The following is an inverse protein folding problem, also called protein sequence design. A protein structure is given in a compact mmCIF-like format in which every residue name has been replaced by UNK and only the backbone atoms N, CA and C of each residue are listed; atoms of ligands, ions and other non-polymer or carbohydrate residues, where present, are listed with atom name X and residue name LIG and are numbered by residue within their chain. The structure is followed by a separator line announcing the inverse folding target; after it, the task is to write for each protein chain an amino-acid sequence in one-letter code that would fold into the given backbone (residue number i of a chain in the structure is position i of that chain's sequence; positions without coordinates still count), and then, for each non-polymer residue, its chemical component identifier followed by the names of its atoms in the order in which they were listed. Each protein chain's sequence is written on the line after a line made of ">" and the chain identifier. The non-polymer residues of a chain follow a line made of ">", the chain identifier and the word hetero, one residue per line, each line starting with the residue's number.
data_IF_492029679733
#
_entry.id   IF_492029679733
#
_cell.length_a   1.000
_cell.length_b   1.000
_cell.length_c   1.000
_cell.angle_alpha   90.00
_cell.angle_beta   90.00
_cell.angle_gamma   90.00
#
_symmetry.space_group_name_H-M   'P 1'
#
loop_
_entity.id
_entity.type
_entity.pdbx_description
1 polymer ?
#
# COMPACT_ATOMS: atom_id res chain seq x y z
N UNK A 1 -17.47 8.03 -1.33
CA UNK A 1 -16.67 8.02 0.02
C UNK A 1 -15.50 7.40 0.13
N UNK A 2 -14.44 8.35 0.51
CA UNK A 2 -12.53 8.06 0.17
C UNK A 2 -12.25 7.04 0.69
N UNK A 3 -11.11 6.43 -0.19
CA UNK A 3 -10.74 5.20 -0.70
C UNK A 3 -9.20 4.94 0.22
N UNK A 4 -9.10 4.07 1.19
CA UNK A 4 -7.64 3.30 1.15
C UNK A 4 -7.53 1.96 0.56
N UNK A 5 -6.86 1.91 -0.47
CA UNK A 5 -5.87 0.58 -0.95
C UNK A 5 -4.76 0.20 0.44
N UNK A 6 -5.24 -0.93 0.77
CA UNK A 6 -4.25 -1.63 1.22
C UNK A 6 -3.25 -2.52 0.58
N UNK A 7 -2.30 -2.44 0.92
CA UNK A 7 -0.74 -3.35 0.36
C UNK A 7 -0.23 -4.13 1.00
N UNK A 8 -0.25 -5.38 1.05
CA UNK A 8 0.30 -5.88 2.25
C UNK A 8 0.28 -7.84 1.57
N UNK A 9 0.78 -8.32 2.29
CA UNK A 9 1.32 -10.02 2.23
C UNK A 9 -0.22 -10.09 2.26
N UNK A 10 -0.74 -11.96 2.26
CA UNK A 10 -1.97 -12.34 2.37
C UNK A 10 -1.72 -13.55 3.01
N UNK A 11 -2.46 -13.99 4.35
CA UNK A 11 -2.84 -14.81 4.86
C UNK A 11 -1.02 -15.55 6.05
N UNK A 12 -1.26 -17.17 6.17
CA UNK A 12 0.56 -16.90 6.78
C UNK A 12 1.38 -16.67 5.75
N UNK A 13 2.43 -15.93 6.68
CA UNK A 13 3.85 -15.68 5.68
C UNK A 13 5.11 -16.03 6.15
N UNK A 14 6.25 -16.49 5.81
CA UNK A 14 7.54 -16.76 6.44
C UNK A 14 7.96 -15.29 6.41
N UNK A 15 8.55 -15.13 7.46
CA UNK A 15 9.67 -14.07 8.00
C UNK A 15 10.86 -14.60 7.86
N UNK A 16 12.15 -14.66 6.84
CA UNK A 16 13.36 -15.14 6.50
C UNK A 16 14.28 -14.50 7.34
N UNK A 17 13.74 -13.61 7.51
CA UNK A 17 14.95 -12.49 8.46
C UNK A 17 14.63 -13.50 10.13
N UNK A 18 13.26 -13.76 10.59
CA UNK A 18 13.83 -14.29 11.78
C UNK A 18 13.69 -15.09 11.74
N UNK A 19 12.77 -16.18 10.91
CA UNK A 19 12.36 -17.39 11.35
C UNK A 19 11.27 -18.10 11.46
N UNK A 20 10.30 -16.85 11.84
CA UNK A 20 8.86 -16.77 12.41
C UNK A 20 7.88 -16.68 10.81
N UNK A 21 6.91 -17.17 11.81
CA UNK A 21 5.71 -17.24 10.44
C UNK A 21 4.83 -16.30 10.96
N UNK A 22 4.34 -15.34 10.53
CA UNK A 22 3.54 -14.12 10.82
C UNK A 22 1.87 -14.29 10.00
N UNK A 23 0.68 -13.96 10.64
CA UNK A 23 -0.80 -14.76 10.01
C UNK A 23 -0.53 -12.93 9.99
N UNK A 24 -0.57 -12.20 8.54
CA UNK A 24 -0.76 -11.13 8.35
C UNK A 24 -2.30 -10.95 7.94
N UNK A 25 -3.10 -11.88 7.98
CA UNK A 25 -4.64 -11.40 7.37
C UNK A 25 -5.08 -11.20 9.04
N UNK A 26 -4.58 -11.19 10.28
CA UNK A 26 -4.83 -11.28 12.13
C UNK A 26 -4.45 -9.10 11.76
N UNK A 27 -3.66 -8.98 11.19
CA UNK A 27 -3.12 -7.64 11.55
C UNK A 27 -4.15 -6.91 10.36
N UNK A 28 -4.47 -7.60 9.34
CA UNK A 28 -5.69 -6.63 8.16
C UNK A 28 -6.77 -6.79 8.77
N UNK A 29 -7.39 -7.73 9.57
CA UNK A 29 -8.58 -7.72 10.01
C UNK A 29 -8.65 -6.77 11.41
N UNK A 30 -7.73 -6.51 12.48
CA UNK A 30 -8.27 -6.40 13.60
C UNK A 30 -7.61 -4.96 13.56
N UNK A 31 -6.08 -4.38 13.14
CA UNK A 31 -5.79 -3.26 12.83
C UNK A 31 -6.04 -2.22 11.98
N UNK A 32 -5.72 -2.68 10.26
CA UNK A 32 -5.57 -1.93 9.16
C UNK A 32 -7.19 -1.73 8.82
N UNK A 33 -7.47 -2.68 8.66
CA UNK A 33 -9.39 -2.80 8.25
C UNK A 33 -10.14 -1.74 9.29
N UNK A 34 -10.32 -2.08 10.43
CA UNK A 34 -10.81 -1.16 11.48
C UNK A 34 -10.43 0.08 11.72
N UNK A 35 -8.69 0.24 11.26
CA UNK A 35 -8.37 1.99 11.50
C UNK A 35 -8.74 2.82 10.42
N UNK A 36 -9.13 1.39 9.39
CA UNK A 36 -9.26 2.85 7.86
C UNK A 36 -11.00 3.15 7.79
N UNK A 37 -11.93 2.04 8.18
CA UNK A 37 -13.27 2.26 8.40
C UNK A 37 -13.52 3.35 9.70
N UNK A 38 -12.89 3.11 11.10
CA UNK A 38 -12.69 4.35 12.15
C UNK A 38 -12.61 5.50 11.49
N UNK A 39 -11.64 5.88 10.20
CA UNK A 39 -10.95 7.11 9.97
C UNK A 39 -12.41 7.77 8.80
N UNK A 40 -13.28 6.29 8.46
CA UNK A 40 -14.03 6.81 7.48
C UNK A 40 -13.91 6.57 6.43
N UNK A 41 -13.43 5.60 5.42
CA UNK A 41 -12.68 5.06 4.13
C UNK A 41 -13.31 4.02 4.08
N UNK A 42 -13.21 3.86 2.60
CA UNK A 42 -13.68 2.45 2.43
C UNK A 42 -12.20 1.89 2.62
N UNK A 43 -12.17 0.93 2.89
CA UNK A 43 -11.49 -0.34 3.05
C UNK A 43 -11.30 -1.11 1.95
N UNK A 44 -10.36 -1.22 0.69
CA UNK A 44 -9.92 -1.77 -0.25
C UNK A 44 -8.85 -2.93 -0.21
N UNK A 45 -8.63 -4.15 -0.02
CA UNK A 45 -7.43 -4.97 -0.25
C UNK A 45 -6.90 -5.74 -1.77
N UNK A 46 -6.63 -6.05 -2.47
CA UNK A 46 -6.20 -6.79 -3.34
C UNK A 46 -7.08 -7.96 -3.60
N UNK A 47 -6.88 -8.81 -2.65
CA UNK A 47 -7.68 -10.42 -2.64
C UNK A 47 -9.25 -9.90 -2.47
N UNK A 48 -9.75 -8.74 -2.09
CA UNK A 48 -11.16 -8.49 -2.15
C UNK A 48 -11.43 -8.11 -3.45
N UNK A 49 -11.24 -7.37 -4.22
CA UNK A 49 -11.50 -7.33 -5.85
C UNK A 49 -11.88 -8.27 -6.68
N UNK A 50 -12.84 -8.71 -6.87
CA UNK A 50 -13.12 -9.94 -8.30
C UNK A 50 -13.47 -9.31 -9.35
N UNK A 51 -12.37 -9.39 -10.04
CA UNK A 51 -12.17 -9.09 -11.56
C UNK A 51 -12.43 -10.30 -12.43
N UNK A 52 -13.01 -10.60 -13.60
CA UNK A 52 -13.09 -10.99 -14.70
C UNK A 52 -12.46 -10.97 -15.70
N UNK A 53 -11.01 -10.12 -15.82
CA UNK A 53 -10.39 -9.41 -16.61
C UNK A 53 -8.68 -9.74 -16.20
N UNK A 54 -7.74 -9.10 -16.75
CA UNK A 54 -6.22 -9.53 -16.17
C UNK A 54 -5.89 -8.36 -14.96
N UNK A 55 -5.57 -9.29 -13.95
CA UNK A 55 -5.55 -9.05 -12.15
C UNK A 55 -5.12 -7.62 -11.82
N UNK A 56 -3.81 -7.13 -12.89
CA UNK A 56 -3.04 -6.27 -12.17
C UNK A 56 -3.80 -4.64 -12.79
N UNK A 57 -4.59 -4.67 -13.80
CA UNK A 57 -5.22 -3.14 -14.62
C UNK A 57 -5.82 -2.56 -13.22
N UNK A 58 -6.95 -3.17 -12.27
CA UNK A 58 -7.34 -2.95 -11.07
C UNK A 58 -6.50 -2.02 -9.77
N UNK A 59 -5.44 -3.36 -9.72
CA UNK A 59 -4.45 -2.44 -8.77
C UNK A 59 -3.37 -1.78 -9.04
N UNK A 60 -2.84 -0.97 -9.84
CA UNK A 60 -2.64 0.10 -10.82
C UNK A 60 -3.45 1.21 -10.65
N UNK A 61 -4.64 1.12 -10.83
CA UNK A 61 -5.48 2.25 -10.87
C UNK A 61 -5.80 2.45 -9.18
N UNK A 62 -5.40 1.22 -8.45
CA UNK A 62 -5.93 1.99 -6.89
C UNK A 62 -4.60 2.42 -6.15
N UNK A 63 -3.73 2.27 -7.12
CA UNK A 63 -2.78 2.62 -6.61
C UNK A 63 -1.79 4.31 -6.90
N UNK A 64 -2.84 4.37 -8.01
CA UNK A 64 -2.79 5.53 -8.59
C UNK A 64 -3.98 6.93 -7.24
N UNK A 65 -5.33 5.90 -7.58
CA UNK A 65 -6.85 6.77 -7.19
C UNK A 65 -6.99 6.48 -5.96
N UNK A 66 -6.61 5.94 -5.24
CA UNK A 66 -7.14 5.40 -3.90
C UNK A 66 -6.63 6.82 -3.16
N UNK A 67 -7.41 7.57 -2.32
CA UNK A 67 -6.87 8.71 -1.41
C UNK A 67 -5.85 8.51 -0.43
N UNK A 68 -5.66 7.53 0.36
CA UNK A 68 -4.58 6.78 1.23
C UNK A 68 -4.44 5.32 0.48
N UNK A 69 -2.83 5.36 0.82
CA UNK A 69 -2.41 3.87 0.65
C UNK A 69 -1.61 3.54 1.80
N UNK A 70 -2.21 2.34 2.36
CA UNK A 70 -1.32 1.83 3.82
C UNK A 70 -0.93 0.68 3.54
N UNK A 71 0.34 0.75 3.30
CA UNK A 71 1.55 -0.71 2.94
C UNK A 71 2.49 -1.25 4.41
N UNK A 72 1.92 -2.62 4.00
CA UNK A 72 2.42 -3.20 5.30
C UNK A 72 4.00 -4.03 4.43
N UNK A 73 5.27 -3.66 4.94
CA UNK A 73 6.21 -3.90 4.26
C UNK A 73 6.93 -5.51 5.30
N UNK A 74 5.51 -5.94 6.31
CA UNK A 74 6.25 -7.22 7.09
C UNK A 74 6.43 -8.21 6.01
N UNK A 75 7.52 -9.20 7.08
CA UNK A 75 8.38 -10.46 6.21
C UNK A 75 8.19 -10.20 4.84
N UNK A 76 9.28 -8.77 4.45
CA UNK A 76 9.80 -8.80 3.07
C UNK A 76 8.93 -9.03 1.85
N UNK A 77 7.44 -8.74 1.83
CA UNK A 77 7.21 -9.61 0.69
C UNK A 77 7.39 -8.27 -0.67
N UNK A 78 7.39 -8.92 -1.43
CA UNK A 78 8.27 -8.40 -2.69
C UNK A 78 7.07 -7.46 -3.49
N UNK A 79 5.98 -8.22 -3.33
CA UNK A 79 4.94 -7.53 -4.05
C UNK A 79 4.57 -5.89 -3.59
N UNK A 80 4.54 -6.17 -1.73
CA UNK A 80 4.35 -4.90 -1.60
C UNK A 80 5.17 -4.11 -1.57
N UNK A 81 6.25 -4.21 -1.82
CA UNK A 81 7.75 -3.68 -1.90
C UNK A 81 7.54 -2.69 -3.18
N UNK A 82 7.34 -3.76 -4.31
CA UNK A 82 7.24 -3.19 -5.46
C UNK A 82 6.04 -2.27 -5.91
N UNK A 83 4.92 -2.43 -5.07
CA UNK A 83 3.45 -1.76 -5.15
C UNK A 83 3.59 -0.61 -4.17
N UNK A 84 4.70 -0.25 -3.26
CA UNK A 84 4.83 0.59 -2.42
C UNK A 84 5.54 1.68 -3.43
N UNK A 85 6.56 1.05 -3.92
CA UNK A 85 7.09 2.19 -5.41
C UNK A 85 6.50 2.76 -6.46
N UNK A 86 5.64 1.63 -7.29
CA UNK A 86 4.95 2.45 -7.56
C UNK A 86 3.70 3.30 -7.04
N UNK A 87 3.60 2.99 -5.89
CA UNK A 87 2.48 4.35 -5.33
C UNK A 87 3.50 5.51 -5.26
N UNK A 88 4.72 5.44 -4.91
CA UNK A 88 5.56 6.43 -4.41
C UNK A 88 6.21 7.41 -5.84
N UNK A 89 5.70 6.45 -6.44
CA UNK A 89 6.31 7.35 -8.08
C UNK A 89 4.88 7.45 -8.78
N UNK A 90 3.82 7.20 -8.49
CA UNK A 90 2.78 7.94 -8.79
C UNK A 90 1.26 9.03 -8.01
N UNK A 91 2.17 9.14 -6.93
CA UNK A 91 1.40 10.39 -5.66
C UNK A 91 2.49 10.49 -5.03
N UNK A 92 2.58 12.23 -4.36
CA UNK A 92 3.52 12.63 -3.96
C UNK A 92 3.05 12.55 -2.25
N UNK A 93 1.73 11.79 -2.18
CA UNK A 93 1.38 12.20 -0.41
C UNK A 93 0.59 10.88 -0.29
N UNK A 94 -0.03 10.74 1.18
CA UNK A 94 -0.98 9.95 1.72
C UNK A 94 -0.57 8.55 1.23
N UNK A 95 0.73 8.52 1.92
CA UNK A 95 1.24 6.61 1.83
C UNK A 95 1.59 7.07 3.51
N UNK A 96 0.77 5.82 4.12
CA UNK A 96 1.28 5.28 5.42
C UNK A 96 1.81 3.78 5.29
N UNK A 97 3.60 3.59 6.17
CA UNK A 97 3.89 2.47 5.72
C UNK A 97 3.99 1.93 7.14
N UNK A 98 3.66 0.95 7.08
CA UNK A 98 3.72 0.10 8.56
C UNK A 98 4.78 -1.48 8.34
N UNK A 99 5.19 -1.25 9.39
CA UNK A 99 5.60 -2.77 9.69
C UNK A 99 6.26 -3.45 10.93
N UNK A 100 6.10 -5.02 10.58
CA UNK A 100 6.24 -5.60 12.25
C UNK A 100 7.55 -5.26 12.48
N UNK A 101 7.48 -5.52 13.80
CA UNK A 101 8.77 -4.39 14.59
C UNK A 101 10.02 -4.86 14.55
N UNK A 102 10.53 -6.35 14.00
CA UNK A 102 11.94 -7.13 13.62
C UNK A 102 11.97 -6.88 12.51
N UNK A 103 11.48 -6.27 11.02
CA UNK A 103 11.30 -5.49 10.46
C UNK A 103 12.93 -5.41 9.67
N UNK A 104 13.83 -6.54 8.72
CA UNK A 104 14.86 -5.45 8.49
C UNK A 104 14.71 -4.81 7.12
N UNK A 105 14.45 -3.19 7.23
CA UNK A 105 14.78 -2.33 6.12
C UNK A 105 15.82 -2.72 5.32
N UNK A 106 15.52 -2.71 4.01
CA UNK A 106 15.86 -2.61 2.64
C UNK A 106 16.91 -0.84 3.15
N UNK A 107 18.12 -1.02 2.80
CA UNK A 107 18.64 0.28 2.94
C UNK A 107 18.16 1.24 1.90
N UNK A 108 17.51 1.12 0.64
CA UNK A 108 16.56 2.39 -0.06
C UNK A 108 15.39 2.72 0.92
N UNK A 109 14.28 1.83 1.85
CA UNK A 109 13.71 2.23 2.63
C UNK A 109 13.97 2.79 4.43
N UNK A 110 14.89 3.03 4.01
CA UNK A 110 15.51 3.82 5.40
C UNK A 110 15.35 5.03 5.22
N UNK A 111 15.15 5.68 4.65
CA UNK A 111 14.32 7.08 4.76
C UNK A 111 12.95 7.50 5.05
N UNK A 112 11.92 6.25 4.96
CA UNK A 112 10.51 6.32 5.02
C UNK A 112 10.27 6.42 6.49
N UNK A 113 8.98 7.34 7.16
CA UNK A 113 8.85 7.07 8.53
C UNK A 113 7.74 5.76 8.13
N UNK A 114 8.17 4.84 9.12
CA UNK A 114 7.56 3.68 8.84
C UNK A 114 7.05 3.26 10.38
N UNK A 115 5.36 3.24 10.70
CA UNK A 115 5.18 2.86 11.89
C UNK A 115 5.42 1.47 12.57
N UNK A 116 5.82 1.31 13.39
CA UNK A 116 6.01 -0.27 14.12
C UNK A 116 5.32 -0.66 14.85
N UNK A 117 4.51 -2.06 14.28
CA UNK A 117 3.83 -2.57 15.10
C UNK A 117 4.28 -4.35 15.61
N UNK A 118 4.05 -4.86 16.97
CA UNK A 118 4.63 -6.35 17.33
C UNK A 118 3.61 -7.53 16.57
N UNK A 119 3.99 -8.37 16.34
CA UNK A 119 3.29 -9.62 15.85
C UNK A 119 3.80 -10.80 16.24
N UNK A 120 3.01 -11.35 17.20
CA UNK A 120 3.63 -12.80 17.99
C UNK A 120 3.34 -14.14 17.63
N UNK A 121 3.39 -13.95 15.40
CA UNK A 121 3.31 -15.00 14.94
C UNK A 121 1.73 -15.40 14.66
N UNK A 122 0.97 -15.90 15.18
CA UNK A 122 -0.57 -16.43 14.91
C UNK A 122 -1.28 -15.37 15.70
N UNK A 123 -0.99 -14.21 16.08
CA UNK A 123 -1.62 -12.89 16.75
C UNK A 123 -0.93 -12.10 16.98
N UNK A 124 -1.57 -11.02 17.92
CA UNK A 124 -1.33 -9.80 18.17
C UNK A 124 -1.72 -9.38 19.32
N UNK A 125 -1.53 -9.16 20.33
CA UNK A 125 -1.95 -8.72 21.73
C UNK A 125 -2.73 -7.66 21.57
N UNK A 126 -3.33 -7.38 22.58
CA UNK A 126 -4.75 -6.89 22.79
C UNK A 126 -4.13 -5.39 22.79
N UNK A 127 -3.59 -5.32 23.61
CA UNK A 127 -3.09 -3.33 23.70
C UNK A 127 -2.37 -3.29 22.47
N UNK A 128 -1.68 -3.82 22.04
CA UNK A 128 -0.69 -3.75 20.95
C UNK A 128 -1.95 -3.43 19.52
N UNK A 129 -3.20 -3.76 19.54
CA UNK A 129 -3.92 -3.72 18.49
C UNK A 129 -4.71 -2.56 18.46
N UNK A 130 -4.81 -1.84 19.91
CA UNK A 130 -5.28 -0.40 20.43
C UNK A 130 -4.79 -0.20 20.17
N UNK A 131 -3.45 0.18 20.62
CA UNK A 131 -2.26 1.20 20.34
C UNK A 131 -2.05 1.86 18.73
N UNK A 132 -1.92 0.28 17.57
CA UNK A 132 -1.43 0.83 16.45
C UNK A 132 -2.97 1.19 15.93
N UNK A 133 -4.01 0.31 15.92
CA UNK A 133 -5.31 1.03 15.26
C UNK A 133 -5.38 2.40 15.73
N UNK A 134 -5.60 3.29 16.81
CA UNK A 134 -5.37 4.70 17.53
C UNK A 134 -4.44 5.39 16.46
N UNK A 135 -2.98 4.73 16.68
CA UNK A 135 -1.84 5.68 15.58
C UNK A 135 -2.19 5.71 14.14
N UNK A 136 -3.09 4.73 13.81
CA UNK A 136 -3.01 4.58 12.39
C UNK A 136 -4.42 5.35 11.80
N UNK A 137 -5.83 5.39 12.81
CA UNK A 137 -6.60 6.40 12.48
C UNK A 137 -5.89 7.52 12.30
N UNK A 138 -5.00 7.96 13.44
CA UNK A 138 -4.86 9.59 13.74
C UNK A 138 -4.05 9.45 12.26
N UNK A 139 -2.80 8.72 12.16
CA UNK A 139 -2.36 9.29 10.10
C UNK A 139 -3.08 9.17 9.14
N UNK A 140 -3.99 8.73 9.34
CA UNK A 140 -5.25 8.70 8.02
C UNK A 140 -5.82 9.63 8.36
N UNK A 141 -6.12 10.12 9.40
CA UNK A 141 -6.80 11.59 9.31
C UNK A 141 -6.05 12.62 9.40
N UNK A 142 -4.54 12.53 9.63
CA UNK A 142 -4.14 14.05 9.96
C UNK A 142 -3.53 14.46 8.10
N UNK A 143 -3.01 13.06 7.41
CA UNK A 143 -2.56 13.24 6.03
C UNK A 143 -3.94 13.36 5.02
N UNK A 144 -5.07 13.14 5.73
CA UNK A 144 -6.35 13.17 4.42
C UNK A 144 -6.72 14.70 4.88
N UNK A 145 -6.25 15.32 5.95
CA UNK A 145 -6.49 16.97 6.39
C UNK A 145 -5.72 17.52 5.42
N UNK A 146 -4.71 17.02 5.94
CA UNK A 146 -2.77 18.21 5.77
C UNK A 146 -1.71 17.13 4.94
N UNK A 147 -2.33 17.14 3.55
CA UNK A 147 -1.36 16.28 2.78
C UNK A 147 -0.04 16.88 2.70
N UNK A 148 0.78 16.02 3.32
CA UNK A 148 2.36 16.30 3.11
C UNK A 148 3.27 15.49 2.32
N UNK A 149 4.47 15.82 1.89
CA UNK A 149 4.95 14.61 0.52
C UNK A 149 5.72 14.24 1.48
N UNK A 150 5.12 12.57 1.09
CA UNK A 150 5.70 11.15 2.17
C UNK A 150 6.29 10.75 0.93
N UNK A 151 6.15 10.66 -0.17
CA UNK A 151 6.85 9.94 -1.47
C UNK A 151 8.43 10.77 -1.37
N UNK A 152 9.66 9.41 -1.28
CA UNK A 152 10.75 9.76 -1.66
C UNK A 152 10.73 10.77 -2.75
N UNK A 153 10.25 9.82 -3.86
CA UNK A 153 10.33 10.38 -5.54
C UNK A 153 10.02 11.36 -5.55
N UNK A 154 9.16 12.25 -4.60
CA UNK A 154 8.79 13.10 -5.24
C UNK A 154 9.79 14.53 -3.98
N UNK A 155 10.10 14.24 -3.33
CA UNK A 155 11.03 14.72 -2.13
C UNK A 155 12.02 14.85 -2.81
N UNK A 156 12.66 14.08 -3.72
CA UNK A 156 13.98 14.27 -4.07
C UNK A 156 14.04 14.76 -5.65
N UNK A 157 12.86 14.44 -6.23
CA UNK A 157 12.60 15.40 -7.43
C UNK A 157 11.47 16.12 -7.46
N UNK A 158 11.73 17.00 -6.88
CA UNK A 158 10.62 17.95 -6.31
C UNK A 158 9.92 18.78 -8.02
N UNK A 159 10.35 18.82 -9.52
CA UNK A 159 9.96 19.28 -10.31
C UNK A 159 9.40 18.16 -11.08
N UNK A 160 8.82 17.01 -10.65
CA UNK A 160 8.28 16.16 -10.60
C UNK A 160 7.04 16.09 -10.95
N UNK A 161 6.15 16.15 -11.79
CA UNK A 161 4.33 16.30 -11.49
C UNK A 161 3.91 14.88 -11.31
N UNK A 162 3.10 14.68 -10.44
CA UNK A 162 1.79 13.47 -10.77
C UNK A 162 1.39 13.08 -12.32
N UNK A 163 0.87 12.32 -12.49
CA UNK A 163 0.37 11.65 -13.35
C UNK A 163 -1.26 12.08 -12.70
N UNK A 164 -2.06 12.49 -13.59
CA UNK A 164 -3.72 12.64 -13.50
C UNK A 164 -4.27 11.78 -13.35
N UNK A 165 -4.94 11.77 -12.65
CA UNK A 165 -6.55 10.94 -12.13
C UNK A 165 -7.16 10.80 -13.83
N UNK A 166 -7.19 11.71 -14.35
CA UNK A 166 -8.47 12.18 -15.64
C UNK A 166 -8.01 10.88 -16.36
N UNK A 167 -9.70 10.10 -17.04
CA UNK A 167 -9.03 9.04 -17.99
C UNK A 167 -8.51 9.34 -19.17
N UNK A 168 -7.25 8.93 -18.90
CA UNK A 168 -6.41 8.69 -20.81
C UNK A 168 -7.46 8.29 -21.55
N UNK A 169 -7.04 9.32 -22.64
CA UNK A 169 -7.75 9.22 -24.28
C UNK A 169 -7.09 7.50 -24.34
N UNK A 170 -8.51 6.67 -24.62
CA UNK A 170 -7.93 5.70 -24.75
C UNK A 170 -6.92 5.57 -26.38
N UNK A 171 -5.76 5.39 -26.44
CA UNK A 171 -4.88 5.24 -27.22
C UNK A 171 -5.46 4.01 -27.72
N UNK A 172 -5.95 4.37 -29.33
CA UNK A 172 -6.40 2.95 -30.31
C UNK A 172 -4.88 3.09 -31.49
N UNK A 173 -3.96 1.98 -30.78
CA UNK A 173 -2.59 2.08 -31.50
C UNK A 173 -1.64 1.34 -31.25
N UNK A 174 -1.67 0.13 -30.67
CA UNK A 174 -1.32 -0.69 -30.76
C UNK A 174 -1.41 -2.12 -31.79
N UNK A 175 -2.44 -2.06 -31.37
CA UNK A 175 -2.91 -3.47 -32.42
C UNK A 175 -2.68 -3.47 -34.10
N UNK A 176 -2.57 -2.05 -34.54
CA UNK A 176 -2.23 -1.65 -35.96
C UNK A 176 -0.94 -1.66 -36.32
N UNK A 177 -0.26 -1.61 -35.40
CA UNK A 177 1.50 -1.92 -35.86
C UNK A 177 2.10 -3.11 -35.74
N UNK A 178 1.42 -4.23 -35.34
CA UNK A 178 1.78 -5.58 -35.44
C UNK A 178 1.43 -6.54 -37.10
N UNK A 179 0.35 -5.58 -37.77
CA UNK A 179 -0.51 -6.38 -38.47
C UNK A 179 0.74 -5.63 -39.84
N UNK A 180 1.45 -5.01 -39.45
CA UNK A 180 2.39 -4.47 -40.65
C UNK A 180 3.52 -5.53 -40.47
N UNK A 181 4.25 -6.10 -39.37
CA UNK A 181 5.24 -6.63 -39.35
C UNK A 181 5.43 -7.91 -39.88
N UNK A 182 4.04 -8.73 -40.30
CA UNK A 182 3.78 -10.13 -40.85
C UNK A 182 3.78 -9.87 -42.13
N UNK A 183 4.13 -9.33 -43.22
CA UNK A 183 4.06 -9.04 -44.96
C UNK A 183 5.16 -9.11 -45.47
#
# INVERSE_FOLDING_TARGET
>A
MKKCFVVMGFGEKPDYATGRTLDLDKTYRTIIKRAVEEAGLECIRADTVIHSGTIDTPMYQLLLEADVVVADLSTSNANAIYELGVRHALRPHTTIVIAEKQFKFPFDLGHLLILPYEHLGKGIEFEEVERMRAALVTAIKTLVEKPATDSPVYTFLPALQPPSTAPAPVVQGFAAAVDGLVA
#
